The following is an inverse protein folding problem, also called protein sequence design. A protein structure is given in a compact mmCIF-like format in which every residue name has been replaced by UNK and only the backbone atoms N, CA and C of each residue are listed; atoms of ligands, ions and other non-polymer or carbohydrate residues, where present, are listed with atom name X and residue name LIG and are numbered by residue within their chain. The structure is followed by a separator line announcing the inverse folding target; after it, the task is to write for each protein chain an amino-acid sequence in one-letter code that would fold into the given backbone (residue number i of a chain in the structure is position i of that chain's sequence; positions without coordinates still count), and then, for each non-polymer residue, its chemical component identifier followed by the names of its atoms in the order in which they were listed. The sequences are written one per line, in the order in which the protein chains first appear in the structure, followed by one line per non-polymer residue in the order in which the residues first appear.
data_IF_846756804170
#
_entry.id   IF_846756804170
#
_cell.length_a   1.000
_cell.length_b   1.000
_cell.length_c   1.000
_cell.angle_alpha   90.00
_cell.angle_beta   90.00
_cell.angle_gamma   90.00
#
_symmetry.space_group_name_H-M   'P 1'
#
loop_
_entity.id
_entity.type
_entity.pdbx_description
1 polymer ?
#
# COMPACT_ATOMS: atom_id res chain seq x y z
N UNK A 1 -16.21 -35.35 29.67
CA UNK A 1 -15.20 -34.68 29.93
C UNK A 1 -14.87 -35.19 31.60
N UNK A 2 -14.23 -36.23 31.91
CA UNK A 2 -13.73 -36.60 33.22
C UNK A 2 -11.96 -35.98 33.08
N UNK A 3 -11.28 -35.22 32.86
CA UNK A 3 -9.90 -34.70 33.00
C UNK A 3 -9.93 -33.16 33.08
N UNK A 4 -9.45 -33.15 34.83
CA UNK A 4 -9.36 -31.32 35.10
C UNK A 4 -8.40 -30.47 34.09
N UNK A 5 -7.75 -31.28 33.47
CA UNK A 5 -6.55 -30.46 32.21
C UNK A 5 -7.51 -29.80 31.13
N UNK A 6 -7.83 -31.11 30.55
CA UNK A 6 -9.13 -30.87 29.55
C UNK A 6 -9.92 -29.87 29.81
N UNK A 7 -10.04 -29.66 31.25
CA UNK A 7 -11.28 -28.58 31.25
C UNK A 7 -10.66 -27.02 31.30
N UNK A 8 -9.40 -27.30 31.50
CA UNK A 8 -9.00 -26.20 32.04
C UNK A 8 -8.19 -25.21 30.44
N UNK A 9 -7.62 -26.47 29.81
CA UNK A 9 -7.32 -25.93 28.46
C UNK A 9 -8.56 -25.56 27.54
N UNK A 10 -9.74 -25.69 27.66
CA UNK A 10 -10.99 -25.66 27.58
C UNK A 10 -11.59 -24.12 27.41
N UNK A 11 -11.16 -23.54 28.78
CA UNK A 11 -11.54 -21.89 29.51
C UNK A 11 -10.40 -21.46 28.80
N UNK A 12 -8.92 -21.52 28.38
CA UNK A 12 -8.18 -20.67 28.03
C UNK A 12 -8.50 -20.55 26.46
N UNK A 13 -9.17 -21.64 25.80
CA UNK A 13 -9.88 -21.21 24.20
C UNK A 13 -10.51 -20.17 24.29
N UNK A 14 -11.59 -20.58 24.73
CA UNK A 14 -12.89 -19.61 25.22
C UNK A 14 -12.24 -18.32 25.65
N UNK A 15 -11.17 -17.76 26.30
CA UNK A 15 -10.65 -16.70 26.69
C UNK A 15 -9.97 -16.00 25.55
N UNK A 16 -9.07 -16.71 24.98
CA UNK A 16 -8.46 -16.62 23.83
C UNK A 16 -9.41 -16.40 22.73
N UNK A 17 -10.34 -16.84 22.06
CA UNK A 17 -11.25 -16.38 21.12
C UNK A 17 -12.35 -15.28 21.60
N UNK A 18 -11.99 -15.20 22.75
CA UNK A 18 -13.17 -13.72 22.91
C UNK A 18 -12.38 -12.75 22.66
N UNK A 19 -11.24 -12.36 23.40
CA UNK A 19 -9.85 -11.68 22.61
C UNK A 19 -9.70 -11.38 21.19
N UNK A 20 -10.02 -12.71 20.66
CA UNK A 20 -9.63 -12.33 19.24
C UNK A 20 -11.17 -11.68 18.32
N UNK A 21 -12.29 -11.93 19.23
CA UNK A 21 -13.31 -11.56 18.18
C UNK A 21 -13.76 -10.03 18.85
N UNK A 22 -13.12 -9.33 20.16
CA UNK A 22 -12.78 -8.03 20.71
C UNK A 22 -11.66 -7.31 19.91
N UNK A 23 -10.58 -7.72 19.05
CA UNK A 23 -9.77 -7.45 18.29
C UNK A 23 -10.54 -7.12 16.66
N UNK A 24 -11.37 -7.84 16.20
CA UNK A 24 -11.75 -7.36 14.70
C UNK A 24 -12.51 -6.36 14.44
N UNK A 25 -11.80 -5.87 13.56
CA UNK A 25 -12.58 -4.29 13.35
C UNK A 25 -13.01 -4.10 11.94
N UNK A 26 -14.06 -4.29 11.68
CA UNK A 26 -14.83 -4.03 10.42
C UNK A 26 -15.86 -3.40 10.03
N UNK A 27 -16.49 -2.75 9.99
CA UNK A 27 -18.38 -1.84 9.00
C UNK A 27 -19.16 -3.36 9.19
N UNK A 28 -18.87 -4.51 8.78
CA UNK A 28 -19.71 -5.05 8.76
C UNK A 28 -20.24 -6.39 9.42
N UNK A 29 -18.37 -7.12 9.78
CA UNK A 29 -18.00 -7.51 10.62
C UNK A 29 -18.38 -7.51 12.44
N UNK A 30 -18.70 -6.46 12.60
CA UNK A 30 -18.95 -6.25 14.13
C UNK A 30 -19.87 -7.29 14.74
N UNK A 31 -20.91 -7.22 14.07
CA UNK A 31 -22.54 -7.82 14.75
C UNK A 31 -22.68 -9.08 14.20
N UNK A 32 -22.13 -9.93 13.62
CA UNK A 32 -21.71 -11.12 13.31
C UNK A 32 -20.88 -12.07 14.41
N UNK A 33 -19.72 -11.12 14.90
CA UNK A 33 -18.46 -12.09 15.79
C UNK A 33 -19.47 -11.82 17.01
N UNK A 34 -19.76 -10.51 17.54
CA UNK A 34 -20.60 -10.10 18.79
C UNK A 34 -21.77 -11.01 19.23
N UNK A 35 -22.24 -11.25 18.18
CA UNK A 35 -23.29 -12.36 18.19
C UNK A 35 -22.86 -13.93 18.60
N UNK A 36 -21.79 -14.37 18.15
CA UNK A 36 -21.33 -15.80 18.23
C UNK A 36 -20.50 -15.46 19.65
N UNK A 37 -19.66 -14.32 19.85
CA UNK A 37 -19.08 -14.21 20.97
C UNK A 37 -20.34 -13.97 22.91
N UNK A 38 -21.46 -13.53 22.14
CA UNK A 38 -22.51 -13.62 22.80
C UNK A 38 -23.30 -14.62 23.45
N UNK A 39 -23.21 -16.12 22.14
CA UNK A 39 -23.73 -16.91 22.39
C UNK A 39 -22.70 -18.05 22.79
N UNK A 40 -21.46 -17.43 22.67
CA UNK A 40 -20.00 -18.34 23.57
C UNK A 40 -20.02 -18.06 25.15
N UNK A 41 -20.28 -17.08 25.81
CA UNK A 41 -20.45 -16.47 26.93
C UNK A 41 -21.53 -17.08 27.70
N UNK A 42 -22.76 -17.73 26.69
CA UNK A 42 -23.66 -18.20 27.49
C UNK A 42 -23.27 -20.08 27.68
N UNK A 43 -22.19 -20.69 26.95
CA UNK A 43 -21.63 -21.65 27.05
C UNK A 43 -20.70 -21.82 27.99
N UNK A 44 -21.05 -22.36 29.42
CA UNK A 44 -20.59 -22.54 30.70
C UNK A 44 -19.71 -23.80 30.56
N UNK A 45 -18.86 -23.75 31.46
CA UNK A 45 -18.33 -25.72 30.92
C UNK A 45 -19.30 -26.74 31.64
N UNK A 46 -20.00 -26.30 32.34
CA UNK A 46 -20.88 -26.90 32.69
C UNK A 46 -22.49 -27.36 31.68
N UNK A 47 -22.36 -26.41 30.73
CA UNK A 47 -23.41 -26.60 29.86
C UNK A 47 -22.94 -27.34 28.24
N UNK A 48 -22.00 -28.33 28.74
CA UNK A 48 -22.18 -29.04 27.43
C UNK A 48 -21.90 -30.73 27.62
N UNK A 49 -22.65 -30.68 28.58
CA UNK A 49 -22.74 -31.97 29.20
C UNK A 49 -24.21 -33.15 28.45
N UNK A 50 -25.22 -32.04 28.06
CA UNK A 50 -26.81 -32.87 28.04
C UNK A 50 -27.41 -32.53 26.56
N UNK A 51 -28.12 -33.80 26.13
CA UNK A 51 -28.51 -33.97 24.77
C UNK A 51 -29.31 -32.55 24.30
N UNK A 52 -29.48 -31.57 25.35
CA UNK A 52 -30.07 -30.37 24.85
C UNK A 52 -28.72 -29.30 23.95
N UNK A 53 -27.85 -30.01 24.10
CA UNK A 53 -26.49 -28.92 24.23
C UNK A 53 -26.19 -29.38 22.38
N UNK A 54 -26.51 -30.51 21.74
CA UNK A 54 -25.98 -30.80 20.35
C UNK A 54 -26.55 -29.76 19.39
N UNK A 55 -28.28 -29.83 19.56
CA UNK A 55 -28.79 -28.68 18.67
C UNK A 55 -28.18 -27.36 18.62
N UNK A 56 -27.87 -26.66 20.04
CA UNK A 56 -27.63 -25.44 20.06
C UNK A 56 -26.20 -25.09 19.82
N UNK A 57 -25.08 -26.36 19.26
CA UNK A 57 -23.72 -26.64 18.65
C UNK A 57 -24.26 -26.71 17.40
N UNK A 58 -25.12 -27.63 16.36
CA UNK A 58 -25.73 -27.06 15.40
C UNK A 58 -26.08 -25.85 15.05
N UNK A 59 -27.11 -25.08 15.77
CA UNK A 59 -27.08 -23.67 15.23
C UNK A 59 -26.17 -22.91 15.20
N UNK A 60 -25.08 -23.00 15.97
CA UNK A 60 -23.24 -22.24 15.82
C UNK A 60 -23.36 -22.82 14.69
N UNK A 61 -22.83 -23.82 14.13
CA UNK A 61 -22.07 -24.48 12.72
C UNK A 61 -23.42 -23.91 11.54
N UNK A 62 -24.24 -23.60 11.64
CA UNK A 62 -25.19 -23.52 10.69
C UNK A 62 -24.62 -22.04 10.36
N UNK A 63 -24.79 -21.24 11.65
CA UNK A 63 -24.33 -20.06 11.32
C UNK A 63 -22.91 -19.06 11.33
N UNK A 64 -21.91 -20.40 10.86
CA UNK A 64 -20.71 -19.79 11.08
C UNK A 64 -20.26 -20.11 9.76
N UNK A 65 -20.97 -21.51 8.94
CA UNK A 65 -20.86 -21.69 7.23
C UNK A 65 -21.59 -20.85 6.51
N UNK A 66 -22.20 -19.46 6.71
CA UNK A 66 -23.11 -18.54 5.62
C UNK A 66 -21.63 -17.27 5.36
N UNK A 67 -20.93 -17.01 4.45
CA UNK A 67 -20.43 -16.21 3.80
C UNK A 67 -19.79 -14.89 4.56
N UNK A 68 -19.59 -15.28 6.04
CA UNK A 68 -19.06 -13.79 6.57
C UNK A 68 -17.38 -13.61 6.91
N UNK A 69 -16.88 -13.63 6.22
CA UNK A 69 -15.65 -14.14 6.30
C UNK A 69 -14.59 -13.48 5.60
N UNK A 70 -15.02 -12.03 5.42
CA UNK A 70 -14.52 -11.77 4.08
C UNK A 70 -12.79 -10.01 4.20
N UNK A 71 -13.37 -9.85 5.60
CA UNK A 71 -12.03 -8.35 6.03
C UNK A 71 -12.33 -9.01 7.39
N UNK A 72 -11.06 -9.22 8.31
CA UNK A 72 -10.69 -9.70 9.81
C UNK A 72 -9.25 -9.49 10.01
N UNK A 73 -8.98 -8.07 10.60
CA UNK A 73 -7.69 -7.96 10.88
C UNK A 73 -7.66 -8.59 12.89
N UNK A 74 -6.39 -9.30 12.96
CA UNK A 74 -6.48 -10.11 14.31
C UNK A 74 -5.16 -9.90 14.80
N UNK A 75 -4.32 -9.64 16.08
CA UNK A 75 -3.03 -9.99 16.56
C UNK A 75 -2.42 -10.96 16.35
N UNK A 76 -1.34 -11.33 15.60
CA UNK A 76 -0.53 -12.74 15.69
C UNK A 76 -0.49 -13.64 17.12
N UNK A 77 -0.43 -12.78 18.10
CA UNK A 77 0.12 -13.24 19.14
C UNK A 77 -0.83 -14.35 19.47
N UNK A 78 -2.64 -13.89 19.76
CA UNK A 78 -3.85 -14.43 19.91
C UNK A 78 -3.77 -15.79 18.79
N UNK A 79 -3.53 -15.68 17.86
CA UNK A 79 -3.55 -16.84 17.07
C UNK A 79 -3.02 -17.58 16.85
N UNK A 80 -1.67 -17.41 17.45
CA UNK A 80 -0.59 -18.68 17.64
C UNK A 80 -1.17 -19.67 19.38
N UNK A 81 -1.58 -18.56 19.63
CA UNK A 81 -2.22 -19.52 21.33
C UNK A 81 -3.43 -20.25 20.71
N UNK A 82 -3.84 -19.80 20.23
CA UNK A 82 -5.53 -20.34 19.53
C UNK A 82 -5.13 -21.69 18.61
N UNK A 83 -4.34 -21.86 17.86
CA UNK A 83 -3.53 -22.78 17.34
C UNK A 83 -2.95 -24.15 18.68
N UNK A 84 -2.05 -23.66 19.16
CA UNK A 84 -1.34 -24.41 19.90
C UNK A 84 -2.47 -24.95 20.75
N UNK A 85 -3.54 -24.39 21.24
CA UNK A 85 -4.46 -25.01 22.03
C UNK A 85 -5.35 -25.84 21.54
N UNK A 86 -5.80 -25.47 20.07
CA UNK A 86 -6.35 -26.41 19.36
C UNK A 86 -5.57 -27.80 18.92
N UNK A 87 -4.90 -27.72 18.57
CA UNK A 87 -3.46 -29.00 18.40
C UNK A 87 -3.61 -29.62 19.56
N UNK A 88 -3.27 -29.30 20.64
CA UNK A 88 -3.41 -30.17 21.70
C UNK A 88 -4.90 -30.61 22.34
N UNK A 89 -5.92 -30.08 21.88
CA UNK A 89 -7.17 -30.35 22.47
C UNK A 89 -7.44 -31.53 21.61
N UNK A 90 -7.18 -31.25 20.07
CA UNK A 90 -7.61 -32.06 18.94
C UNK A 90 -6.84 -33.28 19.12
N UNK A 91 -5.62 -33.42 19.18
CA UNK A 91 -4.22 -34.49 19.02
C UNK A 91 -4.14 -35.47 20.62
N UNK A 92 -4.38 -34.80 21.63
CA UNK A 92 -3.60 -35.33 23.40
C UNK A 92 -5.06 -35.80 23.87
N UNK A 93 -6.15 -35.05 23.66
CA UNK A 93 -7.41 -35.18 24.47
C UNK A 93 -8.98 -35.51 23.23
N UNK A 94 -8.68 -35.85 22.05
CA UNK A 94 -9.81 -36.45 21.37
C UNK A 94 -11.01 -37.59 22.17
N UNK A 95 -9.84 -38.19 22.81
CA UNK A 95 -10.99 -39.18 23.38
C UNK A 95 -11.88 -38.82 24.29
N UNK A 96 -11.30 -37.56 25.07
CA UNK A 96 -12.09 -36.80 26.10
C UNK A 96 -13.39 -35.77 25.95
N UNK A 97 -13.49 -35.40 24.75
CA UNK A 97 -14.21 -34.77 24.71
C UNK A 97 -15.26 -34.89 23.29
N UNK A 98 -16.01 -34.44 23.53
CA UNK A 98 -17.79 -35.05 22.38
C UNK A 98 -17.34 -34.64 21.31
N UNK A 99 -18.05 -35.44 19.76
CA UNK A 99 -17.38 -35.52 18.80
C UNK A 99 -17.84 -33.65 18.30
N UNK A 100 -19.53 -33.87 18.51
CA UNK A 100 -19.81 -31.95 18.53
C UNK A 100 -19.01 -30.98 19.22
N UNK A 101 -17.95 -31.13 20.07
CA UNK A 101 -16.82 -30.13 20.69
C UNK A 101 -15.89 -30.26 19.57
N UNK A 102 -15.56 -31.30 19.27
CA UNK A 102 -14.22 -31.67 18.02
C UNK A 102 -14.61 -30.74 17.13
N UNK A 103 -15.92 -30.72 16.42
CA UNK A 103 -16.00 -30.56 15.18
C UNK A 103 -16.34 -28.95 15.49
N UNK A 104 -16.30 -28.26 16.47
CA UNK A 104 -16.68 -26.60 17.11
C UNK A 104 -14.70 -26.36 16.89
N UNK A 105 -14.30 -26.55 17.97
CA UNK A 105 -12.80 -26.60 17.83
C UNK A 105 -12.10 -26.70 16.56
N UNK A 106 -12.16 -27.50 15.71
CA UNK A 106 -11.85 -27.57 14.44
C UNK A 106 -12.23 -26.21 13.63
N UNK A 107 -13.30 -25.71 13.28
CA UNK A 107 -14.16 -24.79 12.67
C UNK A 107 -13.47 -23.52 13.29
N UNK A 108 -12.99 -23.18 14.60
CA UNK A 108 -12.20 -21.98 15.56
C UNK A 108 -10.74 -21.91 14.72
N UNK A 109 -10.26 -22.97 14.45
CA UNK A 109 -8.63 -23.40 14.01
C UNK A 109 -9.07 -22.90 12.21
N UNK A 110 -10.06 -23.42 11.79
CA UNK A 110 -10.13 -22.64 10.53
C UNK A 110 -10.46 -21.26 10.63
N UNK A 111 -10.99 -20.67 11.35
CA UNK A 111 -11.14 -19.03 11.06
C UNK A 111 -9.80 -18.58 11.86
N UNK A 112 -9.07 -19.33 12.83
CA UNK A 112 -7.68 -18.38 13.10
C UNK A 112 -6.69 -18.65 11.89
N UNK A 113 -6.49 -19.86 11.14
CA UNK A 113 -5.73 -20.17 10.12
C UNK A 113 -6.47 -18.97 9.02
N UNK A 114 -7.55 -18.83 8.44
CA UNK A 114 -7.74 -17.75 7.85
C UNK A 114 -7.47 -16.10 8.08
N UNK A 115 -7.16 -15.97 9.12
CA UNK A 115 -7.55 -14.76 10.03
C UNK A 115 -6.26 -14.20 9.81
N UNK A 116 -4.90 -15.44 10.08
CA UNK A 116 -3.00 -15.80 9.82
C UNK A 116 -3.49 -14.94 8.52
N UNK A 117 -3.94 -15.59 7.32
CA UNK A 117 -3.53 -15.12 6.11
C UNK A 117 -4.15 -13.48 5.92
N UNK A 118 -5.12 -13.08 6.56
CA UNK A 118 -5.17 -11.82 6.64
C UNK A 118 -4.03 -11.04 7.04
N UNK A 119 -4.46 -10.99 8.30
CA UNK A 119 -3.11 -10.67 9.39
C UNK A 119 -1.68 -10.72 8.51
N UNK A 120 -1.31 -11.76 7.88
CA UNK A 120 -0.55 -11.49 6.32
C UNK A 120 -0.29 -10.25 5.80
N UNK A 121 -1.51 -10.57 5.42
CA UNK A 121 -1.55 -9.67 4.29
C UNK A 121 -1.69 -8.14 4.45
N UNK A 122 -2.09 -8.13 5.75
CA UNK A 122 -1.93 -6.58 6.14
C UNK A 122 -1.08 -5.92 7.12
N UNK A 123 -0.29 -7.23 7.79
CA UNK A 123 0.74 -6.76 8.08
C UNK A 123 1.95 -6.87 7.21
N UNK A 124 1.71 -6.91 5.88
CA UNK A 124 2.48 -6.84 4.81
C UNK A 124 2.31 -5.09 4.40
N UNK A 125 1.24 -4.96 4.30
CA UNK A 125 0.34 -3.52 3.97
C UNK A 125 0.62 -2.33 4.87
N UNK A 126 0.81 -3.42 6.45
CA UNK A 126 1.26 -2.43 7.00
C UNK A 126 2.77 -2.12 7.65
N UNK A 127 3.80 -3.06 7.40
CA UNK A 127 4.79 -2.74 7.22
C UNK A 127 5.31 -1.85 5.75
N UNK A 128 4.40 -2.83 5.04
CA UNK A 128 4.81 -1.74 3.75
C UNK A 128 4.62 0.28 3.81
N UNK A 129 3.54 0.24 4.36
CA UNK A 129 3.19 1.26 4.76
C UNK A 129 3.61 1.75 5.85
N UNK A 130 4.34 1.08 7.07
CA UNK A 130 5.21 1.86 8.41
C UNK A 130 6.00 1.97 7.20
N UNK A 131 7.34 1.32 6.36
CA UNK A 131 8.32 1.33 5.71
C UNK A 131 8.20 2.63 4.88
N UNK A 132 6.85 2.82 3.90
CA UNK A 132 6.61 3.95 3.62
C UNK A 132 6.15 5.11 4.43
N UNK A 133 5.82 4.95 5.43
CA UNK A 133 5.55 6.35 6.43
C UNK A 133 6.36 6.53 7.72
N UNK A 134 7.90 5.44 7.90
CA UNK A 134 8.66 6.28 8.70
C UNK A 134 9.71 7.33 8.00
N UNK A 135 9.21 7.08 6.54
CA UNK A 135 10.23 8.54 5.64
C UNK A 135 9.69 9.85 6.15
N UNK A 136 8.59 9.66 6.75
CA UNK A 136 7.56 10.94 6.87
C UNK A 136 7.98 11.27 8.70
N UNK A 137 8.77 12.22 8.75
CA UNK A 137 9.09 13.69 9.88
C UNK A 137 10.02 14.53 8.80
N UNK A 138 9.71 14.40 7.67
CA UNK A 138 10.34 15.43 6.71
C UNK A 138 8.55 16.03 5.76
N UNK A 139 8.28 16.94 6.26
CA UNK A 139 6.87 17.49 5.16
C UNK A 139 7.26 16.74 3.95
N UNK A 140 6.26 15.66 2.99
CA UNK A 140 6.61 15.39 2.08
C UNK A 140 6.19 16.22 1.07
N UNK A 141 7.33 16.63 -0.36
CA UNK A 141 6.42 17.94 -1.25
C UNK A 141 4.81 16.98 -1.91
N UNK A 142 4.21 18.03 -2.09
CA UNK A 142 2.90 17.67 -2.89
C UNK A 142 2.95 18.32 -4.04
N UNK A 143 3.69 17.41 -5.03
CA UNK A 143 3.36 18.06 -6.40
C UNK A 143 1.80 18.97 -6.99
N UNK A 144 1.25 18.05 -6.63
CA UNK A 144 -0.35 18.97 -7.47
C UNK A 144 -0.58 20.27 -6.51
N UNK A 145 0.03 20.65 -5.42
CA UNK A 145 0.06 21.74 -4.26
C UNK A 145 0.60 22.82 -4.82
N UNK A 146 2.18 22.19 -5.30
CA UNK A 146 2.94 23.27 -5.42
C UNK A 146 3.16 23.48 -7.20
N UNK A 147 2.60 22.63 -7.81
CA UNK A 147 2.45 22.64 -9.45
C UNK A 147 2.15 24.19 -9.65
N UNK A 148 1.20 25.21 -9.75
CA UNK A 148 1.30 26.20 -10.02
C UNK A 148 2.21 27.13 -9.89
N UNK A 149 2.91 27.02 -8.69
CA UNK A 149 4.06 28.13 -7.72
C UNK A 149 5.10 27.46 -8.78
N UNK A 150 5.01 26.44 -9.44
CA UNK A 150 6.40 26.12 -10.22
C UNK A 150 6.23 26.48 -11.80
N UNK A 151 4.96 26.44 -12.61
CA UNK A 151 5.02 27.26 -13.27
C UNK A 151 5.31 28.74 -13.71
N UNK A 152 4.69 29.45 -12.42
CA UNK A 152 4.68 30.96 -12.36
C UNK A 152 6.07 30.78 -12.49
N UNK A 153 6.97 30.68 -11.29
CA UNK A 153 8.35 30.46 -11.44
C UNK A 153 8.89 29.62 -13.03
N UNK A 154 8.92 29.05 -13.54
CA UNK A 154 9.00 29.07 -14.58
C UNK A 154 8.81 29.94 -15.95
N UNK A 155 7.72 30.69 -15.92
CA UNK A 155 7.30 31.99 -16.90
C UNK A 155 8.32 32.76 -16.77
N UNK A 156 8.61 33.28 -14.65
CA UNK A 156 9.48 34.62 -14.68
C UNK A 156 10.35 34.29 -15.07
N UNK A 157 11.62 33.11 -15.33
CA UNK A 157 12.34 33.31 -15.62
C UNK A 157 12.64 33.16 -16.92
N UNK A 158 11.89 32.26 -17.70
CA UNK A 158 11.69 32.29 -19.32
C UNK A 158 11.78 33.75 -19.41
N UNK A 159 10.52 34.61 -19.22
CA UNK A 159 10.92 36.20 -19.18
C UNK A 159 11.95 36.90 -18.84
N UNK A 160 12.54 36.29 -18.25
CA UNK A 160 14.39 37.34 -17.36
C UNK A 160 14.92 36.46 -19.25
N UNK A 161 15.04 35.35 -19.62
CA UNK A 161 15.69 35.15 -20.53
C UNK A 161 15.51 35.36 -22.09
N UNK A 162 14.21 35.96 -22.32
CA UNK A 162 13.55 36.43 -23.41
C UNK A 162 13.48 35.11 -24.24
N UNK A 163 12.72 33.91 -24.05
CA UNK A 163 12.56 33.11 -24.06
C UNK A 163 10.81 32.42 -24.16
N UNK A 164 10.14 31.62 -25.26
CA UNK A 164 8.37 30.89 -25.10
C UNK A 164 9.14 30.10 -25.05
N UNK A 165 8.38 28.94 -23.35
CA UNK A 165 8.89 28.10 -23.50
C UNK A 165 7.38 26.84 -23.20
N UNK A 166 7.40 25.80 -23.33
CA UNK A 166 6.17 25.40 -22.76
C UNK A 166 6.73 24.01 -21.24
N UNK A 167 5.74 24.44 -20.54
CA UNK A 167 6.66 23.63 -19.32
C UNK A 167 5.56 22.29 -19.24
N UNK A 168 6.23 21.34 -18.49
CA UNK A 168 5.60 20.08 -18.12
C UNK A 168 5.45 19.87 -17.23
N UNK A 169 4.79 19.27 -16.17
CA UNK A 169 5.17 18.43 -14.87
C UNK A 169 4.26 17.40 -14.91
N UNK A 170 5.03 16.04 -14.25
CA UNK A 170 4.46 14.42 -14.18
C UNK A 170 4.60 14.36 -12.53
N UNK A 171 3.50 13.32 -12.50
CA UNK A 171 3.88 12.46 -11.28
C UNK A 171 4.65 11.56 -11.39
N UNK A 172 5.10 10.42 -10.47
CA UNK A 172 5.82 9.55 -9.90
C UNK A 172 5.96 8.47 -11.32
N UNK A 173 4.78 8.34 -11.80
CA UNK A 173 4.06 7.33 -12.80
C UNK A 173 4.14 8.07 -14.21
N UNK A 174 4.57 9.23 -14.41
CA UNK A 174 4.96 9.59 -15.70
C UNK A 174 3.20 10.30 -16.12
N UNK A 175 2.11 10.10 -15.59
CA UNK A 175 1.28 11.08 -15.35
C UNK A 175 1.84 12.78 -15.59
N UNK A 176 0.49 12.98 -16.71
CA UNK A 176 0.57 14.73 -16.68
C UNK A 176 -0.15 15.25 -15.35
N UNK A 177 0.41 16.04 -14.55
CA UNK A 177 -0.08 17.26 -13.23
C UNK A 177 -0.70 18.38 -14.21
N UNK A 178 0.44 19.20 -15.17
CA UNK A 178 0.18 20.66 -15.81
C UNK A 178 1.47 20.46 -16.85
N UNK A 179 0.28 20.94 -17.85
CA UNK A 179 1.14 21.28 -19.03
C UNK A 179 0.96 23.17 -19.74
N UNK A 180 2.02 23.28 -20.10
CA UNK A 180 1.17 24.81 -20.25
C UNK A 180 2.46 25.20 -21.16
N UNK A 181 1.91 26.01 -22.13
CA UNK A 181 2.69 26.24 -23.88
C UNK A 181 2.40 28.01 -23.60
N UNK A 182 3.29 28.45 -23.22
CA UNK A 182 3.42 30.28 -23.54
C UNK A 182 2.86 30.09 -24.93
N UNK A 183 2.30 31.69 -25.19
CA UNK A 183 2.12 32.30 -26.86
C UNK A 183 2.83 32.17 -27.59
N UNK A 184 2.83 31.72 -28.74
CA UNK A 184 4.09 31.67 -29.82
C UNK A 184 5.03 30.64 -29.63
N UNK A 185 5.50 29.94 -28.50
CA UNK A 185 6.11 28.62 -27.91
C UNK A 185 6.51 27.66 -29.47
N UNK A 186 7.28 27.30 -29.39
CA UNK A 186 7.82 26.25 -30.94
C UNK A 186 6.86 25.30 -30.39
N UNK A 187 6.30 25.18 -31.80
CA UNK A 187 4.70 23.88 -31.96
C UNK A 187 5.88 22.16 -31.45
N UNK A 188 7.10 21.96 -31.49
CA UNK A 188 7.77 20.79 -31.60
C UNK A 188 8.03 20.92 -29.62
N UNK A 189 8.15 21.99 -28.75
CA UNK A 189 8.21 22.47 -27.84
C UNK A 189 6.95 21.40 -27.15
N UNK A 190 5.80 21.42 -27.74
CA UNK A 190 4.69 21.14 -26.54
C UNK A 190 4.76 19.15 -26.08
N UNK A 191 5.47 18.57 -27.64
CA UNK A 191 5.82 17.46 -27.23
C UNK A 191 7.31 16.69 -26.34
N UNK A 192 8.34 17.51 -26.81
CA UNK A 192 9.39 17.50 -26.12
C UNK A 192 9.49 17.97 -24.92
N UNK A 193 8.41 18.97 -24.19
CA UNK A 193 8.53 19.43 -22.61
C UNK A 193 7.71 17.81 -21.99
N UNK A 194 7.36 17.75 -22.37
CA UNK A 194 6.64 16.34 -21.85
C UNK A 194 7.36 14.76 -21.82
N UNK A 195 8.18 14.71 -23.16
CA UNK A 195 8.63 13.61 -23.09
C UNK A 195 10.33 13.69 -22.28
N UNK A 196 10.38 14.97 -22.16
CA UNK A 196 11.91 15.29 -21.57
C UNK A 196 11.36 15.06 -19.78
N UNK A 197 10.39 15.69 -18.99
CA UNK A 197 9.46 15.13 -17.95
C UNK A 197 9.39 13.35 -17.33
N UNK A 198 8.73 13.16 -18.74
CA UNK A 198 8.26 11.55 -18.56
C UNK A 198 10.32 10.87 -18.76
N UNK A 199 10.70 11.18 -19.09
CA UNK A 199 12.36 10.95 -19.68
C UNK A 199 12.79 10.43 -18.05
N UNK A 200 12.77 11.79 -17.50
CA UNK A 200 13.31 12.17 -16.04
C UNK A 200 12.83 11.20 -15.39
N UNK A 201 11.79 10.76 -15.26
CA UNK A 201 10.76 9.98 -14.05
C UNK A 201 11.38 8.79 -14.39
N UNK A 202 10.96 8.05 -15.58
CA UNK A 202 11.24 6.63 -16.27
C UNK A 202 13.06 6.00 -16.35
N UNK A 203 13.96 7.23 -16.42
CA UNK A 203 15.19 7.24 -15.83
C UNK A 203 15.82 7.33 -14.73
N UNK A 204 14.82 7.98 -14.42
CA UNK A 204 15.25 8.18 -12.39
C UNK A 204 16.81 9.50 -12.90
N UNK A 205 16.57 10.08 -13.73
CA UNK A 205 18.10 10.95 -13.68
C UNK A 205 17.72 12.14 -14.72
N UNK A 206 18.92 13.63 -14.33
CA UNK A 206 18.39 14.28 -15.70
C UNK A 206 18.66 14.02 -16.99
N UNK A 207 17.77 14.54 -17.60
CA UNK A 207 17.88 14.09 -19.25
C UNK A 207 19.65 14.53 -19.93
N UNK A 208 19.69 15.66 -19.37
CA UNK A 208 21.10 15.89 -19.77
C UNK A 208 22.20 14.83 -19.32
N UNK A 209 22.10 14.65 -18.29
CA UNK A 209 23.23 13.26 -17.81
C UNK A 209 23.10 12.29 -18.77
N UNK A 210 21.41 11.66 -19.43
CA UNK A 210 21.31 10.70 -20.34
C UNK A 210 21.53 11.08 -21.81
N UNK A 211 21.50 12.30 -22.38
CA UNK A 211 22.68 12.67 -23.39
C UNK A 211 24.31 11.93 -22.87
N UNK A 212 24.50 11.79 -22.36
CA UNK A 212 26.07 11.12 -22.66
C UNK A 212 25.73 9.96 -22.39
N UNK A 213 24.44 8.99 -22.28
CA UNK A 213 24.85 7.32 -22.09
C UNK A 213 24.35 7.48 -23.62
N UNK A 214 23.54 8.11 -24.35
CA UNK A 214 23.09 7.65 -25.31
C UNK A 214 24.15 7.78 -27.10
N UNK A 215 25.13 8.29 -26.48
CA UNK A 215 26.11 8.60 -27.48
C UNK A 215 26.34 7.17 -28.43
N UNK A 216 27.09 7.63 -29.57
CA UNK A 216 27.28 6.37 -30.35
C UNK A 216 28.34 5.45 -29.32
N UNK A 217 28.15 4.45 -29.09
CA UNK A 217 29.58 3.87 -28.14
C UNK A 217 29.34 3.65 -26.85
N UNK A 218 28.29 4.29 -26.62
CA UNK A 218 27.36 4.40 -24.75
C UNK A 218 26.75 3.53 -24.71
N UNK A 219 26.78 3.08 -23.52
CA UNK A 219 25.61 1.46 -23.20
C UNK A 219 24.42 1.85 -23.45
N UNK A 220 23.64 2.77 -23.58
CA UNK A 220 22.22 3.45 -24.07
C UNK A 220 22.30 4.04 -25.53
N UNK A 221 22.86 3.60 -26.16
CA UNK A 221 22.99 4.03 -27.63
C UNK A 221 21.77 3.45 -28.03
N UNK A 222 21.07 4.08 -28.96
CA UNK A 222 19.81 3.81 -29.96
C UNK A 222 18.67 3.86 -28.90
N UNK A 223 18.36 4.19 -27.13
CA UNK A 223 17.48 4.07 -26.07
C UNK A 223 16.45 4.83 -26.90
N UNK A 224 16.46 5.93 -27.51
CA UNK A 224 15.59 6.74 -28.05
C UNK A 224 14.53 6.46 -29.33
N UNK A 225 15.26 5.47 -29.90
CA UNK A 225 14.85 4.75 -31.33
C UNK A 225 14.12 3.40 -30.64
N UNK A 226 14.28 2.55 -29.85
CA UNK A 226 14.14 1.32 -28.92
C UNK A 226 12.80 1.55 -28.36
N UNK A 227 13.10 3.11 -27.63
CA UNK A 227 11.82 3.51 -26.59
C UNK A 227 10.32 3.87 -27.73
N UNK A 228 10.33 3.64 -28.76
CA UNK A 228 9.43 4.42 -30.25
C UNK A 228 9.38 5.91 -29.42
N UNK A 229 10.61 6.49 -29.65
CA UNK A 229 11.11 7.75 -29.27
C UNK A 229 10.03 8.35 -28.26
N UNK A 230 9.45 7.33 -26.96
CA UNK A 230 9.08 7.91 -25.92
C UNK A 230 10.17 8.74 -24.93
N UNK A 231 11.72 8.32 -24.47
CA UNK A 231 12.19 8.65 -24.09
C UNK A 231 12.76 9.89 -24.91
N UNK A 232 13.68 10.90 -24.31
CA UNK A 232 14.34 11.85 -24.72
C UNK A 232 16.13 12.30 -24.13
N UNK A 233 16.60 12.21 -24.85
CA UNK A 233 18.45 12.65 -24.31
C UNK A 233 18.81 13.88 -24.03
N UNK A 234 17.34 15.56 -24.43
CA UNK A 234 17.50 16.22 -24.45
C UNK A 234 17.76 16.79 -23.22
N UNK A 235 18.48 18.22 -23.08
CA UNK A 235 18.40 18.56 -21.51
C UNK A 235 17.36 19.84 -21.03
N UNK A 236 17.01 19.83 -20.49
CA UNK A 236 15.75 20.22 -19.44
C UNK A 236 15.02 19.48 -19.03
N UNK A 237 14.56 18.63 -18.66
CA UNK A 237 14.05 17.22 -18.23
C UNK A 237 14.82 16.67 -17.04
N UNK A 238 13.98 16.94 -15.61
CA UNK A 238 14.95 17.30 -13.88
C UNK A 238 14.06 16.23 -13.52
N UNK A 239 14.60 15.29 -12.27
CA UNK A 239 13.62 14.23 -11.77
C UNK A 239 13.59 14.95 -10.47
N UNK A 240 12.22 14.97 -10.01
CA UNK A 240 11.62 15.57 -8.14
C UNK A 240 11.81 14.50 -7.33
N UNK A 241 12.41 14.74 -6.41
CA UNK A 241 12.35 14.09 -5.43
C UNK A 241 11.99 13.95 -4.10
N UNK A 242 11.63 14.18 -2.92
CA UNK A 242 11.08 14.29 -1.71
C UNK A 242 11.26 13.44 -0.65
N UNK A 243 11.85 13.41 0.36
CA UNK A 243 12.83 12.43 1.80
C UNK A 243 13.26 11.25 0.66
N UNK A 244 14.25 11.35 -0.66
CA UNK A 244 14.47 10.30 -1.70
C UNK A 244 13.82 9.57 -2.12
N UNK A 245 12.36 9.60 -2.25
CA UNK A 245 11.28 9.34 -2.99
C UNK A 245 11.36 10.08 -4.32
N UNK A 246 11.24 9.21 -5.41
CA UNK A 246 11.05 10.25 -6.40
C UNK A 246 9.37 10.10 -6.49
N UNK A 247 8.89 11.50 -6.86
CA UNK A 247 7.51 12.21 -6.80
C UNK A 247 7.24 12.82 -7.83
N UNK A 248 7.94 13.06 -9.01
CA UNK A 248 8.10 13.43 -10.20
C UNK A 248 8.52 13.83 -11.65
N UNK A 249 8.35 14.42 -11.96
CA UNK A 249 9.44 15.14 -13.38
C UNK A 249 8.86 16.27 -13.60
N UNK A 250 10.17 17.44 -14.23
CA UNK A 250 9.93 18.51 -14.57
C UNK A 250 10.54 18.57 -15.84
N UNK A 251 9.83 18.86 -16.89
CA UNK A 251 10.34 19.39 -18.21
C UNK A 251 9.85 20.49 -18.87
N UNK A 252 11.16 21.27 -19.60
CA UNK A 252 11.08 22.60 -19.97
C UNK A 252 11.49 22.53 -21.89
N UNK A 253 10.54 23.35 -22.18
CA UNK A 253 11.13 23.31 -23.93
C UNK A 253 10.83 24.60 -24.56
N UNK A 254 11.89 25.06 -25.18
CA UNK A 254 11.02 26.29 -26.04
C UNK A 254 12.46 27.24 -26.30
N UNK A 255 13.75 27.18 -25.56
CA UNK A 255 15.54 28.13 -25.71
C UNK A 255 16.15 26.97 -26.29
N UNK A 256 17.27 27.40 -26.19
CA UNK A 256 18.68 26.21 -26.69
C UNK A 256 18.12 25.61 -25.04
N UNK A 257 19.44 24.23 -25.04
CA UNK A 257 19.08 23.35 -24.53
C UNK A 257 19.80 23.55 -23.18
N UNK A 258 20.56 24.84 -22.75
CA UNK A 258 20.95 25.54 -21.81
C UNK A 258 20.21 26.30 -21.32
N UNK A 259 19.24 27.11 -21.86
CA UNK A 259 17.80 27.68 -21.85
C UNK A 259 17.03 27.01 -20.38
N UNK A 260 16.66 25.88 -21.74
CA UNK A 260 15.90 24.97 -21.37
C UNK A 260 16.38 24.44 -19.40
N UNK A 261 17.54 23.99 -19.46
CA UNK A 261 18.28 23.16 -18.64
C UNK A 261 18.36 24.32 -17.30
N UNK A 262 18.63 25.63 -17.18
CA UNK A 262 18.81 27.06 -16.49
C UNK A 262 17.13 27.13 -15.57
N UNK A 263 16.22 26.92 -16.76
CA UNK A 263 14.91 27.69 -15.79
C UNK A 263 14.50 26.05 -14.87
N UNK A 264 14.73 25.22 -15.59
CA UNK A 264 14.40 23.66 -14.93
C UNK A 264 15.37 23.53 -13.97
N UNK A 265 16.45 24.09 -13.42
CA UNK A 265 17.18 23.89 -12.31
C UNK A 265 17.06 25.33 -11.36
N UNK A 266 15.94 26.33 -11.92
CA UNK A 266 16.07 27.11 -11.03
C UNK A 266 14.87 27.40 -9.92
N UNK A 267 13.26 26.59 -11.01
CA UNK A 267 12.31 26.03 -10.96
C UNK A 267 12.62 24.95 -9.56
N UNK A 268 13.08 23.72 -9.73
CA UNK A 268 14.25 22.81 -8.55
C UNK A 268 14.30 23.72 -7.50
N UNK A 269 15.21 24.65 -7.81
CA UNK A 269 15.89 25.14 -6.53
C UNK A 269 14.72 26.30 -5.35
N UNK A 270 13.74 26.70 -6.52
CA UNK A 270 12.61 27.47 -6.20
C UNK A 270 11.98 26.47 -4.86
N UNK A 271 11.38 25.42 -5.99
CA UNK A 271 10.75 24.25 -4.85
C UNK A 271 11.52 23.81 -3.69
N UNK A 272 12.62 23.94 -3.46
CA UNK A 272 13.81 23.16 -2.36
C UNK A 272 13.56 24.12 -1.48
N UNK A 273 13.25 25.69 -1.99
CA UNK A 273 13.63 26.65 -0.89
C UNK A 273 12.17 27.68 -0.36
N UNK A 274 10.95 26.78 -0.58
CA UNK A 274 9.65 27.22 -0.44
C UNK A 274 9.44 26.43 0.78
#
# INVERSE_FOLDING_TARGET
MNNLKSKQLLKLLVICFNQLCDEVHTSFGKISLKKIASTLQNVTIDNVVSASDAAYLHKIHSELSANCWQEITVSGETLLMIKELVEILVHDYKDDISNDLCDYIQKVYEVAVLSEKIDYQEHIYEKVLQEVCHTQTRQSIDLHEKATGLLRKSIEVAHELGVLIVFSLVDAHGHVILTYCMENALLVSQEMAYKKAYSAVAMKMPTRQLAQLTKIGEPLYQLETMSDNTLVSLAGGEPIYSNGLLIGGLGISGGSLEQDQYIAEKVLTYLYTE
#
